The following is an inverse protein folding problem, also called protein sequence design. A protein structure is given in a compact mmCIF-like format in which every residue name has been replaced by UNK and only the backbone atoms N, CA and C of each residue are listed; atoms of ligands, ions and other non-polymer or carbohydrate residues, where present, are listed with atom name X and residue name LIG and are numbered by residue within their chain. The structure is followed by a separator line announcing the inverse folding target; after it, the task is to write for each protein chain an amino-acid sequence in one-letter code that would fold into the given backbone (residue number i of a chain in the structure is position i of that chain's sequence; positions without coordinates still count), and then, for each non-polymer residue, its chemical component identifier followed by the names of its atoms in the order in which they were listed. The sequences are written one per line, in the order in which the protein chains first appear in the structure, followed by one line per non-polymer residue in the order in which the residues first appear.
data_IF_946251300525
#
_entry.id   IF_946251300525
#
_cell.length_a   1.000
_cell.length_b   1.000
_cell.length_c   1.000
_cell.angle_alpha   90.00
_cell.angle_beta   90.00
_cell.angle_gamma   90.00
#
_symmetry.space_group_name_H-M   'P 1'
#
loop_
_entity.id
_entity.type
_entity.pdbx_description
1 polymer ?
#
# COMPACT_ATOMS: atom_id res chain seq x y z
N UNK A 1 13.30 -18.86 37.18
CA UNK A 1 14.09 -18.39 36.68
C UNK A 1 14.93 -19.81 36.36
N UNK A 2 14.99 -19.69 35.18
CA UNK A 2 15.37 -21.13 34.89
C UNK A 2 16.81 -21.01 34.13
N UNK A 3 17.86 -21.03 34.06
CA UNK A 3 19.27 -20.78 33.63
C UNK A 3 20.02 -22.51 33.06
N UNK A 4 20.33 -22.77 32.03
CA UNK A 4 20.85 -23.95 31.81
C UNK A 4 22.14 -23.91 30.66
N UNK A 5 23.05 -23.52 31.01
CA UNK A 5 24.37 -24.73 30.94
C UNK A 5 24.74 -25.41 29.97
N UNK A 6 25.49 -24.25 29.37
CA UNK A 6 26.77 -24.77 28.31
C UNK A 6 26.41 -26.12 27.65
N UNK A 7 26.91 -25.54 26.28
CA UNK A 7 27.79 -26.89 25.46
C UNK A 7 28.49 -25.81 24.27
N UNK A 8 29.16 -26.31 24.55
CA UNK A 8 31.12 -26.52 23.42
C UNK A 8 30.77 -27.46 22.59
N UNK A 9 31.23 -27.59 21.29
CA UNK A 9 31.10 -28.48 20.15
C UNK A 9 30.97 -27.36 18.85
N UNK A 10 31.47 -27.36 17.74
CA UNK A 10 32.80 -27.32 17.20
C UNK A 10 32.91 -26.82 16.05
N UNK A 11 34.25 -26.27 16.04
CA UNK A 11 34.73 -25.18 15.10
C UNK A 11 35.06 -26.34 14.02
N UNK A 12 34.22 -25.49 13.03
CA UNK A 12 34.46 -26.06 11.17
C UNK A 12 34.88 -24.73 10.59
N UNK A 13 36.45 -25.01 10.35
CA UNK A 13 36.78 -23.68 9.54
C UNK A 13 36.28 -24.77 7.77
N UNK A 14 35.54 -23.74 7.51
CA UNK A 14 35.00 -23.54 6.38
C UNK A 14 35.65 -21.74 5.63
N UNK A 15 36.91 -21.79 5.08
CA UNK A 15 36.99 -20.85 4.12
C UNK A 15 35.94 -21.01 2.73
N UNK A 16 34.57 -19.85 3.27
CA UNK A 16 33.85 -19.87 2.02
C UNK A 16 34.04 -18.31 1.58
N UNK A 17 34.77 -17.69 0.76
CA UNK A 17 34.38 -16.02 0.54
C UNK A 17 33.57 -16.26 -0.13
N UNK A 18 32.00 -15.89 0.45
CA UNK A 18 31.32 -15.11 -0.12
C UNK A 18 31.16 -13.63 0.09
N UNK A 19 32.06 -13.30 -1.09
CA UNK A 19 31.88 -12.19 -1.49
C UNK A 19 30.05 -11.76 -1.69
N UNK A 20 29.41 -10.95 -0.33
CA UNK A 20 28.21 -10.48 0.01
C UNK A 20 28.07 -9.26 -1.17
N UNK A 21 27.84 -9.87 -2.44
CA UNK A 21 26.84 -8.83 -3.89
C UNK A 21 25.93 -7.96 -2.98
N UNK A 22 26.18 -7.27 -2.49
CA UNK A 22 25.40 -5.53 -2.59
C UNK A 22 24.79 -5.99 -3.80
N UNK A 23 23.55 -6.47 -3.65
CA UNK A 23 22.85 -6.31 -4.41
C UNK A 23 22.54 -4.95 -4.81
N UNK A 24 22.44 -4.03 -6.25
CA UNK A 24 22.22 -2.40 -5.93
C UNK A 24 20.73 -2.67 -5.56
N UNK A 25 21.15 -1.56 -4.57
CA UNK A 25 19.46 -0.91 -4.37
C UNK A 25 19.05 0.32 -5.01
N UNK A 26 19.19 0.05 -6.42
CA UNK A 26 18.77 1.32 -7.68
C UNK A 26 18.08 0.56 -8.08
N UNK A 27 17.26 -0.22 -7.59
CA UNK A 27 15.97 -0.99 -8.53
C UNK A 27 14.97 -0.60 -7.23
N UNK A 28 14.81 -0.18 -5.81
CA UNK A 28 14.20 0.61 -5.23
C UNK A 28 13.57 2.07 -5.02
N UNK A 29 12.09 2.13 -5.86
CA UNK A 29 12.05 3.59 -5.68
C UNK A 29 12.20 4.46 -4.47
N UNK A 30 12.25 5.77 -4.66
CA UNK A 30 12.50 7.09 -3.02
C UNK A 30 11.39 6.87 -2.55
N UNK A 31 11.41 6.49 -1.31
CA UNK A 31 10.05 6.47 -0.19
C UNK A 31 9.48 7.55 -0.21
N UNK A 32 8.51 7.76 0.20
CA UNK A 32 7.39 8.96 -0.05
C UNK A 32 6.30 8.45 0.97
N UNK A 33 6.15 9.30 2.08
CA UNK A 33 5.05 9.70 3.05
C UNK A 33 3.44 9.89 2.19
N UNK A 34 2.45 9.47 2.64
CA UNK A 34 1.43 10.07 2.12
C UNK A 34 -0.14 10.09 3.28
N UNK A 35 -0.96 10.38 2.99
CA UNK A 35 -2.04 10.51 3.80
C UNK A 35 -3.05 9.29 3.18
N UNK A 36 -3.70 8.42 3.03
CA UNK A 36 -4.90 7.85 2.55
C UNK A 36 -5.99 8.00 3.76
N UNK A 37 -7.44 8.31 3.03
CA UNK A 37 -8.53 9.17 3.61
C UNK A 37 -9.72 8.12 2.98
N UNK A 38 -10.70 7.18 3.79
CA UNK A 38 -11.56 6.67 3.16
C UNK A 38 -13.14 7.26 3.60
N UNK A 39 -13.65 7.14 2.63
CA UNK A 39 -14.88 7.92 3.14
C UNK A 39 -16.39 7.52 2.07
N UNK A 40 -17.39 7.17 2.55
CA UNK A 40 -19.01 6.98 2.52
C UNK A 40 -19.70 8.22 2.11
N UNK A 41 -19.99 8.60 1.19
CA UNK A 41 -21.09 9.50 0.77
C UNK A 41 -20.19 10.53 1.22
N UNK A 42 -18.92 10.95 1.40
CA UNK A 42 -18.51 12.10 1.72
C UNK A 42 -18.04 12.41 3.58
N UNK A 43 -18.44 10.93 3.81
CA UNK A 43 -18.44 11.19 5.05
C UNK A 43 -16.80 10.18 5.47
N UNK A 44 -15.93 10.86 6.12
CA UNK A 44 -14.47 10.21 6.57
C UNK A 44 -15.02 8.91 7.80
N UNK A 45 -14.53 8.44 7.30
CA UNK A 45 -14.45 6.63 8.51
C UNK A 45 -13.72 5.97 8.76
N UNK A 46 -12.30 6.82 7.48
CA UNK A 46 -10.82 5.77 7.98
C UNK A 46 -9.69 6.88 7.42
N UNK A 47 -8.80 7.14 8.00
CA UNK A 47 -7.35 7.67 8.25
C UNK A 47 -6.45 7.15 8.32
N UNK A 48 -5.08 7.06 7.41
CA UNK A 48 -4.12 6.58 7.83
C UNK A 48 -3.01 7.03 6.79
N UNK A 49 -1.82 7.11 7.85
CA UNK A 49 -0.62 7.33 6.88
C UNK A 49 0.21 6.32 6.46
N UNK A 50 0.66 6.16 5.66
CA UNK A 50 1.32 5.21 4.73
C UNK A 50 2.95 6.19 4.39
N UNK A 51 3.69 4.67 4.47
CA UNK A 51 4.79 4.74 3.74
C UNK A 51 5.14 4.08 2.50
N UNK A 52 5.55 4.31 1.47
CA UNK A 52 5.51 3.92 0.29
C UNK A 52 6.56 4.04 -0.83
N UNK A 53 7.12 3.70 -2.05
CA UNK A 53 8.42 4.05 -2.90
C UNK A 53 7.62 4.84 -4.18
N UNK A 54 8.17 6.08 -4.76
CA UNK A 54 7.64 6.96 -6.01
C UNK A 54 7.62 5.59 -7.18
N UNK A 55 7.87 4.14 -7.11
CA UNK A 55 8.08 3.12 -8.27
C UNK A 55 6.15 2.09 -7.48
N UNK A 56 6.04 2.42 -6.37
CA UNK A 56 4.86 1.61 -5.85
C UNK A 56 3.08 2.19 -6.42
N UNK A 57 2.48 1.42 -7.45
CA UNK A 57 1.82 2.46 -7.70
C UNK A 57 -0.09 1.82 -6.62
N UNK A 58 -0.40 2.95 -6.63
CA UNK A 58 -1.64 3.83 -5.78
C UNK A 58 -2.46 2.36 -5.16
N UNK A 59 -2.81 0.90 -5.80
CA UNK A 59 -3.56 0.14 -6.23
C UNK A 59 -2.83 -0.73 -4.78
N UNK A 60 -1.39 -0.74 -5.09
CA UNK A 60 -0.93 -2.44 -4.64
C UNK A 60 0.10 -1.14 -2.56
N UNK A 61 -0.29 -0.05 -3.04
CA UNK A 61 -0.26 0.78 -1.30
C UNK A 61 -0.95 0.28 -0.80
N UNK A 62 -2.73 0.35 -1.94
CA UNK A 62 -4.23 0.53 -1.08
C UNK A 62 -4.14 -1.11 -0.11
N UNK A 63 -4.28 -2.04 -1.52
CA UNK A 63 -4.03 -3.19 -0.86
C UNK A 63 -3.12 -3.98 0.07
N UNK A 64 -1.76 -3.53 0.54
CA UNK A 64 -0.85 -3.60 1.69
C UNK A 64 -1.83 -2.71 3.00
N UNK A 65 -2.44 -1.50 2.50
CA UNK A 65 -2.73 -1.02 3.92
C UNK A 65 -4.31 -1.66 4.16
N UNK A 66 -5.01 -2.07 3.69
CA UNK A 66 -6.29 -1.97 3.27
C UNK A 66 -6.43 -3.56 3.13
N UNK A 67 -7.95 -3.80 3.32
CA UNK A 67 -8.45 -5.27 2.58
C UNK A 67 -9.17 -4.88 1.47
N UNK A 68 -8.91 -4.98 0.20
CA UNK A 68 -9.45 -4.84 -0.84
C UNK A 68 -9.68 -5.73 -1.87
N UNK A 69 -10.67 -5.54 -2.16
CA UNK A 69 -11.11 -6.60 -3.58
C UNK A 69 -11.31 -5.27 -4.73
N UNK A 70 -10.64 -6.14 -6.11
CA UNK A 70 -10.50 -5.39 -7.24
C UNK A 70 -11.48 -6.22 -7.98
N UNK A 71 -11.84 -5.91 -9.63
CA UNK A 71 -12.40 -6.56 -10.13
C UNK A 71 -11.76 -5.88 -11.43
N UNK A 72 -10.95 -6.07 -12.52
CA UNK A 72 -10.57 -5.73 -13.65
C UNK A 72 -9.58 -4.42 -14.00
N UNK A 73 -9.06 -4.50 -12.75
CA UNK A 73 -8.38 -3.30 -12.07
C UNK A 73 -9.24 -2.17 -11.36
N UNK A 74 -10.64 -2.02 -11.52
CA UNK A 74 -11.41 -1.62 -10.82
C UNK A 74 -11.35 -1.97 -9.23
N UNK A 75 -11.47 -1.46 -7.86
CA UNK A 75 -11.70 -1.19 -6.65
C UNK A 75 -13.22 -1.43 -6.72
N UNK A 76 -13.41 -3.02 -6.35
CA UNK A 76 -15.23 -3.42 -5.82
C UNK A 76 -14.90 -3.21 -4.38
N UNK A 77 -14.17 -3.33 -3.67
CA UNK A 77 -14.61 -3.19 -1.78
C UNK A 77 -12.87 -2.91 -1.59
N UNK A 78 -13.57 -1.31 -0.28
CA UNK A 78 -12.08 -1.24 0.32
C UNK A 78 -12.63 -1.02 1.86
N UNK A 79 -12.07 -2.43 2.57
CA UNK A 79 -12.41 -2.31 4.40
C UNK A 79 -13.79 -2.73 4.20
N UNK A 80 -14.15 -3.68 3.76
CA UNK A 80 -15.45 -4.17 4.15
C UNK A 80 -16.71 -3.60 3.14
N UNK A 81 -16.33 -1.87 3.03
CA UNK A 81 -17.49 -1.59 1.97
C UNK A 81 -17.26 -1.55 0.18
N UNK A 82 -18.05 -2.30 0.26
CA UNK A 82 -18.52 -2.71 -1.16
C UNK A 82 -19.22 -1.96 -2.04
N UNK A 83 -18.61 -1.60 -3.71
CA UNK A 83 -19.41 -0.62 -4.35
C UNK A 83 -20.73 -1.55 -4.69
N UNK A 84 -22.23 -0.72 -4.88
CA UNK A 84 -23.43 -0.90 -5.56
C UNK A 84 -23.68 -0.53 -6.55
N UNK A 85 -23.72 -1.39 -8.13
CA UNK A 85 -23.66 -1.21 -9.37
C UNK A 85 -25.03 -1.07 -9.30
N UNK A 86 -26.13 -1.33 -8.45
CA UNK A 86 -27.67 -1.27 -8.78
C UNK A 86 -27.72 0.43 -8.27
N UNK A 87 -27.07 0.68 -7.55
CA UNK A 87 -27.48 2.02 -6.63
C UNK A 87 -25.97 3.44 -7.63
N UNK A 88 -25.71 3.06 -8.40
CA UNK A 88 -24.54 3.65 -9.44
C UNK A 88 -23.09 3.93 -8.34
N UNK A 89 -23.26 3.05 -7.20
CA UNK A 89 -22.37 3.74 -6.20
C UNK A 89 -20.79 3.31 -6.41
N UNK A 90 -19.92 4.06 -6.45
CA UNK A 90 -18.50 3.11 -6.64
C UNK A 90 -17.33 4.01 -6.37
N UNK A 91 -16.39 3.31 -6.04
CA UNK A 91 -15.07 4.10 -5.67
C UNK A 91 -14.41 4.79 -5.96
N UNK A 92 -14.63 6.35 -6.06
CA UNK A 92 -13.75 7.40 -6.70
C UNK A 92 -12.36 7.66 -5.84
N UNK A 93 -11.86 8.32 -6.43
CA UNK A 93 -10.66 8.90 -5.57
C UNK A 93 -10.51 10.47 -6.28
N UNK A 94 -9.59 11.09 -5.27
CA UNK A 94 -9.13 12.35 -5.40
C UNK A 94 -7.53 12.29 -4.85
N UNK A 95 -6.51 12.97 -5.85
CA UNK A 95 -5.29 13.11 -5.35
C UNK A 95 -4.72 14.85 -5.15
N UNK A 96 -4.38 15.23 -3.53
CA UNK A 96 -4.69 16.34 -3.47
C UNK A 96 -5.72 17.24 -3.96
N UNK A 97 -6.90 16.68 -3.68
CA UNK A 97 -7.89 17.51 -3.46
C UNK A 97 -8.36 17.35 -5.09
N UNK A 98 -7.80 16.82 -6.21
CA UNK A 98 -7.84 17.16 -7.48
C UNK A 98 -8.50 15.31 -7.87
N UNK A 99 -9.62 15.14 -8.77
CA UNK A 99 -10.31 14.30 -8.81
C UNK A 99 -9.08 13.51 -9.92
N UNK A 100 -8.92 11.77 -9.77
CA UNK A 100 -7.75 11.33 -10.43
C UNK A 100 -8.47 11.20 -11.72
N UNK A 101 -7.67 11.54 -12.96
CA UNK A 101 -7.44 10.90 -14.67
C UNK A 101 -7.66 9.96 -14.40
N UNK A 102 -6.68 9.05 -13.56
CA UNK A 102 -6.05 7.55 -13.76
C UNK A 102 -6.51 7.01 -13.57
N UNK A 103 -6.76 5.61 -13.45
CA UNK A 103 -7.26 4.58 -12.60
C UNK A 103 -5.59 3.88 -11.23
N UNK A 104 -5.79 3.74 -9.99
CA UNK A 104 -4.80 2.88 -9.05
C UNK A 104 -3.94 2.55 -9.54
N UNK A 105 -4.01 1.67 -10.48
CA UNK A 105 -3.01 0.94 -10.82
C UNK A 105 -2.38 1.75 -11.68
N UNK A 106 -2.28 2.78 -12.44
CA UNK A 106 -1.66 3.64 -13.54
C UNK A 106 -1.11 5.49 -12.14
N UNK A 107 -1.69 5.51 -11.03
CA UNK A 107 -0.97 6.56 -10.43
C UNK A 107 0.10 5.91 -9.03
N UNK A 108 0.72 6.81 -9.44
CA UNK A 108 2.32 7.04 -8.39
C UNK A 108 2.15 8.01 -7.37
N UNK A 109 2.44 7.78 -6.20
CA UNK A 109 2.38 9.20 -5.19
C UNK A 109 4.01 9.71 -4.61
N UNK A 110 3.58 10.70 -4.65
CA UNK A 110 4.32 11.47 -4.31
C UNK A 110 4.61 11.97 -2.99
N UNK A 111 5.46 12.51 -2.32
CA UNK A 111 5.87 12.85 -0.93
C UNK A 111 5.13 13.63 -0.47
N UNK A 112 4.42 13.75 0.79
CA UNK A 112 3.10 14.52 1.53
C UNK A 112 1.94 14.52 0.27
N UNK A 113 1.46 13.19 -0.49
CA UNK A 113 0.41 13.50 -0.93
C UNK A 113 -0.70 13.20 -0.53
N UNK A 114 -1.88 13.44 -0.68
CA UNK A 114 -3.35 13.03 0.29
C UNK A 114 -4.46 12.15 -1.00
N UNK A 115 -4.58 11.61 -0.63
CA UNK A 115 -5.29 10.49 -1.59
C UNK A 115 -7.07 10.20 -0.74
N UNK A 116 -7.59 10.75 -1.18
CA UNK A 116 -9.57 10.77 -0.68
C UNK A 116 -9.87 9.52 -1.47
N UNK A 117 -10.32 8.27 -1.10
CA UNK A 117 -11.09 7.38 -1.76
C UNK A 117 -12.53 7.98 -1.18
N UNK A 118 -13.58 8.08 -2.01
CA UNK A 118 -14.83 8.43 -1.68
C UNK A 118 -15.81 6.73 -2.48
N UNK A 119 -16.52 6.05 -1.40
CA UNK A 119 -17.93 5.46 -2.43
C UNK A 119 -19.04 6.60 -2.16
N UNK A 120 -19.35 6.88 -3.36
CA UNK A 120 -20.61 7.73 -3.39
C UNK A 120 -21.44 7.24 -4.68
N UNK A 121 -22.34 7.89 -4.50
CA UNK A 121 -23.27 7.58 -5.75
C UNK A 121 -22.73 8.45 -7.20
N UNK A 122 -22.74 8.37 -8.76
CA UNK A 122 -22.40 8.79 -9.65
C UNK A 122 -23.45 9.16 -10.62
N UNK A 123 -24.57 9.75 -10.07
CA UNK A 123 -25.49 9.73 -11.12
C UNK A 123 -26.60 11.31 -10.50
#
# INVERSE_FOLDING_TARGET
MHRFIKGLFTIVFGLALITSNLVPAAAAGQSVKAKITLQQKHKTFKTKQIKTTTKTNLMKVLKKNFKVKEKQGMITDIAGHSQNKKASSYWLFKVNGKMASKGATQTYLKNHDSVTFNLAPTN
#
